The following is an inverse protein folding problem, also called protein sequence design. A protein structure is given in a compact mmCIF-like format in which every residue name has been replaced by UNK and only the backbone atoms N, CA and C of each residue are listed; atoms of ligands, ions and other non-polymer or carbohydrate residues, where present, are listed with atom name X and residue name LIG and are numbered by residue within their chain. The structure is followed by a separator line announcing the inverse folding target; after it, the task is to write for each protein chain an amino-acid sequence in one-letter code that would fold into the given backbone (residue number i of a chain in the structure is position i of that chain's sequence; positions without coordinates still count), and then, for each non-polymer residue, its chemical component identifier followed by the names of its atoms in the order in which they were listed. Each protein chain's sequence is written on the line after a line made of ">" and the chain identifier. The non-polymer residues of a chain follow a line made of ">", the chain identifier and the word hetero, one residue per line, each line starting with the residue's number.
data_IF_433908603039
#
_entry.id   IF_433908603039
#
_cell.length_a   1.000
_cell.length_b   1.000
_cell.length_c   1.000
_cell.angle_alpha   90.00
_cell.angle_beta   90.00
_cell.angle_gamma   90.00
#
_symmetry.space_group_name_H-M   'P 1'
#
loop_
_entity.id
_entity.type
_entity.pdbx_description
1 polymer ?
#
# COMPACT_ATOMS: atom_id res chain seq x y z
N UNK A 1 -24.67 8.76 -13.42
CA UNK A 1 -23.80 8.17 -12.79
C UNK A 1 -22.61 8.62 -12.76
N UNK A 2 -21.65 8.70 -11.59
CA UNK A 2 -20.17 10.16 -11.79
C UNK A 2 -19.35 9.04 -12.40
N UNK A 3 -18.14 9.26 -13.26
CA UNK A 3 -16.78 8.70 -13.73
C UNK A 3 -15.92 9.24 -12.96
N UNK A 4 -14.78 8.39 -12.31
CA UNK A 4 -13.55 8.77 -11.78
C UNK A 4 -12.84 8.32 -12.41
N UNK A 5 -11.82 8.68 -12.89
CA UNK A 5 -10.30 8.22 -13.70
C UNK A 5 -9.23 8.17 -12.62
N UNK A 6 -8.39 6.85 -12.72
CA UNK A 6 -7.27 6.79 -11.45
C UNK A 6 -5.77 6.21 -12.57
N UNK A 7 -5.57 7.57 -13.16
CA UNK A 7 -4.13 6.93 -13.92
C UNK A 7 -3.17 6.75 -12.78
N UNK A 8 -2.47 5.65 -13.45
CA UNK A 8 -1.06 5.43 -13.01
C UNK A 8 0.35 5.90 -13.77
N UNK A 9 1.27 5.84 -13.06
CA UNK A 9 2.39 7.04 -14.48
C UNK A 9 3.88 6.26 -14.14
N UNK A 10 3.53 5.13 -13.79
CA UNK A 10 4.56 3.85 -13.87
C UNK A 10 4.72 2.78 -15.04
N UNK A 11 6.01 2.31 -14.78
CA UNK A 11 6.01 1.80 -16.19
C UNK A 11 5.22 -0.05 -16.03
N UNK A 12 4.20 -0.13 -16.14
CA UNK A 12 3.76 -1.32 -16.63
C UNK A 12 2.42 -1.36 -15.51
N UNK A 13 1.87 -2.39 -15.45
CA UNK A 13 0.68 -2.59 -14.03
C UNK A 13 1.45 -2.91 -13.09
N UNK A 14 1.24 -2.12 -11.99
CA UNK A 14 1.39 -1.44 -10.62
C UNK A 14 2.91 -1.65 -10.57
N UNK A 15 3.50 -1.42 -11.69
CA UNK A 15 5.39 -1.04 -11.94
C UNK A 15 6.13 -2.31 -11.79
N UNK A 16 5.95 -2.65 -12.79
CA UNK A 16 6.59 -4.32 -13.43
C UNK A 16 7.86 -5.40 -12.29
N UNK A 17 7.64 -3.99 -11.61
CA UNK A 17 8.76 -4.51 -10.42
C UNK A 17 8.56 -4.63 -8.90
N UNK A 18 6.98 -5.20 -8.82
CA UNK A 18 7.03 -5.49 -7.36
C UNK A 18 5.78 -5.19 -6.40
N UNK A 19 4.61 -3.95 -7.25
CA UNK A 19 3.77 -3.97 -6.27
C UNK A 19 2.72 -4.65 -6.62
N UNK A 20 2.56 -5.96 -5.68
CA UNK A 20 1.92 -7.02 -6.02
C UNK A 20 0.47 -7.20 -5.41
N UNK A 21 0.18 -5.51 -5.24
CA UNK A 21 -1.35 -5.32 -4.86
C UNK A 21 -1.90 -4.13 -5.87
N UNK A 22 -2.87 -4.30 -6.64
CA UNK A 22 -3.31 -2.93 -7.32
C UNK A 22 -4.23 -2.13 -6.51
N UNK A 23 -3.87 -0.80 -6.02
CA UNK A 23 -3.94 -0.23 -5.29
C UNK A 23 -5.19 0.32 -5.66
N UNK A 24 -4.89 0.80 -7.18
CA UNK A 24 -5.69 1.20 -8.48
C UNK A 24 -7.00 0.82 -8.68
N UNK A 25 -6.83 -0.44 -8.82
CA UNK A 25 -8.28 -1.48 -9.21
C UNK A 25 -9.09 -1.46 -7.39
N UNK A 26 -9.11 -1.37 -6.44
CA UNK A 26 -9.03 -1.75 -5.00
C UNK A 26 -9.98 -0.49 -5.26
N UNK A 27 -8.79 1.07 -5.13
CA UNK A 27 -9.73 2.27 -4.64
C UNK A 27 -11.10 2.20 -6.11
N UNK A 28 -10.90 1.69 -7.08
CA UNK A 28 -11.36 1.57 -8.14
C UNK A 28 -13.03 0.76 -7.59
N UNK A 29 -12.81 -0.73 -7.21
CA UNK A 29 -13.97 -1.47 -6.75
C UNK A 29 -14.59 -0.85 -5.45
N UNK A 30 -13.87 0.57 -5.03
CA UNK A 30 -14.57 0.83 -4.03
C UNK A 30 -15.58 2.15 -4.64
N UNK A 31 -15.36 3.08 -5.75
CA UNK A 31 -15.76 3.89 -6.28
C UNK A 31 -16.92 3.40 -6.82
N UNK A 32 -16.70 1.67 -7.87
CA UNK A 32 -18.27 1.40 -8.17
C UNK A 32 -19.12 0.72 -6.80
N UNK A 33 -18.71 0.38 -6.08
CA UNK A 33 -19.77 -0.53 -4.77
C UNK A 33 -20.40 1.50 -4.76
N UNK A 34 -20.04 2.30 -4.39
CA UNK A 34 -20.83 3.72 -4.38
C UNK A 34 -21.04 4.16 -5.49
N UNK A 35 -21.27 3.45 -6.56
CA UNK A 35 -22.71 3.71 -7.42
C UNK A 35 -21.73 4.90 -8.60
N UNK A 36 -20.23 4.91 -9.17
CA UNK A 36 -19.99 5.06 -9.84
C UNK A 36 -19.58 4.91 -10.61
N UNK A 37 -18.82 4.85 -11.76
CA UNK A 37 -18.04 4.03 -12.55
C UNK A 37 -16.40 4.66 -12.77
N UNK A 38 -15.87 3.56 -12.58
CA UNK A 38 -14.25 3.96 -12.10
C UNK A 38 -13.22 3.21 -13.30
N UNK A 39 -12.28 4.27 -13.52
CA UNK A 39 -11.44 3.54 -14.69
C UNK A 39 -10.33 3.84 -14.25
N UNK A 40 -9.55 2.52 -14.27
CA UNK A 40 -7.70 2.82 -13.85
C UNK A 40 -7.31 2.62 -15.69
N UNK A 41 -6.10 3.76 -15.77
CA UNK A 41 -5.26 3.96 -16.62
C UNK A 41 -3.86 3.29 -15.96
N UNK A 42 -3.70 2.22 -16.45
CA UNK A 42 -1.67 2.13 -16.77
C UNK A 42 -1.51 1.74 -18.16
N UNK A 43 0.26 3.01 -18.05
CA UNK A 43 0.84 3.01 -19.20
C UNK A 43 1.62 1.67 -19.99
N UNK A 44 1.12 1.92 -21.14
CA UNK A 44 1.74 0.52 -21.94
C UNK A 44 2.59 0.78 -22.83
N UNK A 45 3.67 1.15 -22.44
CA UNK A 45 5.26 1.40 -23.75
C UNK A 45 5.48 0.65 -25.19
N UNK A 46 4.99 1.33 -25.81
CA UNK A 46 5.51 0.29 -27.41
C UNK A 46 4.02 -0.58 -27.54
N UNK A 47 3.18 -0.46 -27.14
CA UNK A 47 1.88 -0.26 -27.39
C UNK A 47 1.10 0.91 -28.48
N UNK A 48 0.41 0.16 -29.59
CA UNK A 48 0.27 0.86 -30.55
C UNK A 48 -1.03 1.19 -30.45
N UNK A 49 -2.18 0.86 -29.98
CA UNK A 49 -3.39 0.46 -29.60
C UNK A 49 -3.93 0.67 -28.20
N UNK A 50 -4.53 1.07 -27.28
CA UNK A 50 -5.33 0.79 -26.07
C UNK A 50 -5.88 -0.74 -26.18
N UNK A 51 -5.72 -1.37 -24.96
CA UNK A 51 -6.10 -2.20 -24.64
C UNK A 51 -6.99 -2.68 -23.15
N UNK A 52 -8.24 -3.00 -23.46
CA UNK A 52 -9.54 -2.65 -22.04
C UNK A 52 -9.39 -4.15 -21.40
N UNK A 53 -9.91 -4.28 -20.10
CA UNK A 53 -10.48 -4.63 -19.25
C UNK A 53 -11.46 -4.41 -18.55
N UNK A 54 -12.64 -5.12 -18.46
CA UNK A 54 -13.41 -5.08 -17.95
C UNK A 54 -13.52 -5.99 -16.87
N UNK A 55 -13.11 -5.92 -15.47
CA UNK A 55 -12.97 -7.11 -14.64
C UNK A 55 -14.48 -7.22 -13.95
N UNK A 56 -15.00 -6.60 -13.44
CA UNK A 56 -16.27 -6.16 -12.70
C UNK A 56 -17.00 -4.99 -13.04
N UNK A 57 -18.43 -4.99 -12.61
CA UNK A 57 -19.66 -3.82 -13.78
C UNK A 57 -18.79 -2.46 -12.84
N UNK A 58 -18.91 -1.62 -13.67
CA UNK A 58 -18.38 -0.39 -12.95
C UNK A 58 -17.38 -0.21 -13.50
N UNK A 59 -15.91 -1.20 -13.12
CA UNK A 59 -14.19 -1.38 -12.85
C UNK A 59 -14.10 -1.36 -14.65
N UNK A 60 -13.55 -0.55 -15.03
CA UNK A 60 -12.43 -0.55 -16.46
C UNK A 60 -11.11 -0.16 -16.60
N UNK A 61 -10.11 -1.38 -16.72
CA UNK A 61 -9.41 -1.16 -16.95
C UNK A 61 -8.54 -0.64 -18.23
N UNK A 62 -7.99 0.44 -18.56
CA UNK A 62 -7.03 0.32 -19.83
C UNK A 62 -6.19 0.94 -19.84
N UNK A 63 -5.51 -0.14 -20.46
CA UNK A 63 -3.64 0.32 -20.92
C UNK A 63 -3.68 0.61 -22.16
N UNK A 64 -2.69 1.53 -21.78
CA UNK A 64 -2.96 3.14 -23.13
C UNK A 64 -1.42 3.19 -23.24
N UNK A 65 -1.71 3.47 -24.60
CA UNK A 65 -0.26 4.06 -25.42
C UNK A 65 0.47 4.90 -24.92
N UNK A 66 2.16 4.70 -24.05
CA UNK A 66 2.66 5.61 -23.55
C UNK A 66 4.26 5.76 -24.16
N UNK A 67 5.01 6.02 -23.67
CA UNK A 67 6.19 6.67 -23.63
C UNK A 67 7.28 6.44 -22.13
N UNK A 68 7.88 5.72 -22.76
CA UNK A 68 8.89 5.45 -21.28
C UNK A 68 10.23 6.13 -21.22
N UNK A 69 10.08 6.90 -19.64
CA UNK A 69 11.73 7.20 -19.39
C UNK A 69 11.76 6.64 -17.87
N UNK A 70 12.88 5.75 -18.22
CA UNK A 70 12.88 5.14 -17.02
C UNK A 70 11.92 3.98 -16.03
N UNK A 71 11.65 4.64 -14.85
CA UNK A 71 10.55 3.59 -14.29
C UNK A 71 9.39 5.15 -14.37
N UNK A 72 9.06 6.01 -15.17
CA UNK A 72 7.93 7.07 -15.36
C UNK A 72 7.43 6.43 -16.91
N UNK A 73 6.27 6.79 -16.97
CA UNK A 73 5.69 6.78 -18.15
C UNK A 73 4.96 7.64 -18.35
N UNK A 74 4.23 8.42 -19.55
CA UNK A 74 4.03 9.52 -20.10
C UNK A 74 2.96 8.94 -21.11
N UNK A 75 2.08 9.32 -20.67
CA UNK A 75 0.20 9.46 -22.19
C UNK A 75 0.82 9.93 -23.29
N UNK A 76 0.24 9.41 -24.45
CA UNK A 76 0.77 10.42 -25.63
C UNK A 76 -0.43 11.48 -25.24
N UNK A 77 -1.63 11.04 -25.01
CA UNK A 77 -2.57 12.18 -24.77
C UNK A 77 -3.37 11.68 -23.70
N UNK A 78 -4.56 12.34 -23.35
CA UNK A 78 -5.86 12.28 -22.20
C UNK A 78 -7.05 11.83 -23.18
N UNK A 79 -7.09 11.85 -24.17
CA UNK A 79 -8.69 11.87 -25.12
C UNK A 79 -9.42 11.16 -24.17
N UNK A 80 -9.12 9.77 -23.34
CA UNK A 80 -9.68 8.46 -23.21
C UNK A 80 -10.41 9.44 -21.73
N UNK A 81 -10.27 10.41 -21.42
CA UNK A 81 -10.75 11.42 -20.35
C UNK A 81 -12.14 12.24 -20.99
N UNK A 82 -12.14 12.52 -22.05
CA UNK A 82 -13.20 12.93 -22.61
C UNK A 82 -14.63 11.77 -22.80
N UNK A 83 -13.52 10.86 -23.92
CA UNK A 83 -14.35 9.76 -24.22
C UNK A 83 -14.53 8.80 -23.11
N UNK A 84 -14.51 8.90 -21.76
CA UNK A 84 -14.99 8.42 -20.44
C UNK A 84 -16.18 9.26 -20.12
N UNK A 85 -16.24 10.62 -20.24
CA UNK A 85 -16.98 11.57 -19.90
C UNK A 85 -16.64 11.72 -18.28
N UNK A 86 -15.72 11.88 -17.84
CA UNK A 86 -14.68 11.45 -16.54
C UNK A 86 -15.24 13.11 -16.15
N UNK A 87 -16.04 12.84 -14.73
CA UNK A 87 -16.35 13.84 -13.86
C UNK A 87 -14.66 14.67 -13.33
N UNK A 88 -14.02 13.39 -12.46
CA UNK A 88 -12.64 13.36 -11.69
C UNK A 88 -11.46 12.55 -12.25
N UNK A 89 -10.34 13.38 -11.81
CA UNK A 89 -9.44 12.59 -11.76
C UNK A 89 -8.53 12.10 -10.52
N UNK A 90 -8.44 11.03 -9.67
CA UNK A 90 -7.77 10.97 -8.80
C UNK A 90 -6.44 10.41 -8.77
N UNK A 91 -5.32 11.32 -8.73
CA UNK A 91 -4.20 10.91 -8.63
C UNK A 91 -3.42 10.26 -7.19
N UNK A 92 -2.88 9.19 -7.06
CA UNK A 92 -1.98 8.49 -6.85
C UNK A 92 -0.66 8.95 -6.78
N UNK A 93 -0.57 10.42 -6.73
CA UNK A 93 0.40 10.87 -7.49
C UNK A 93 2.02 10.71 -7.00
N UNK A 94 2.99 10.54 -6.21
CA UNK A 94 3.97 9.88 -5.70
C UNK A 94 4.92 10.41 -6.48
N UNK A 95 5.91 11.06 -6.75
CA UNK A 95 6.47 10.70 -7.54
C UNK A 95 6.60 11.19 -9.07
N UNK A 96 5.24 11.35 -9.29
CA UNK A 96 5.19 10.89 -10.73
C UNK A 96 5.63 12.80 -11.50
N UNK A 97 6.17 12.58 -12.60
CA UNK A 97 6.56 13.41 -13.71
C UNK A 97 5.67 14.18 -14.32
N UNK A 98 4.32 13.25 -14.99
CA UNK A 98 3.24 13.65 -15.53
C UNK A 98 2.13 14.07 -15.29
N UNK A 99 1.83 14.56 -13.65
CA UNK A 99 0.86 15.37 -13.16
C UNK A 99 0.69 16.60 -13.48
N UNK A 100 1.80 17.89 -13.95
CA UNK A 100 1.88 19.13 -14.14
C UNK A 100 0.55 19.25 -15.74
N UNK A 101 1.30 18.02 -16.61
CA UNK A 101 0.20 17.90 -17.69
C UNK A 101 -0.95 17.35 -17.99
N UNK A 102 -1.45 16.26 -16.45
CA UNK A 102 -2.69 15.76 -16.58
C UNK A 102 -3.49 16.86 -16.02
N UNK A 103 -2.59 17.44 -15.18
CA UNK A 103 -3.44 18.68 -14.52
C UNK A 103 -4.31 19.75 -15.42
N UNK A 104 -3.05 20.31 -16.28
CA UNK A 104 -3.17 21.00 -17.67
C UNK A 104 -4.90 20.40 -18.85
N UNK A 105 -4.74 19.69 -18.79
CA UNK A 105 -5.67 18.90 -19.38
C UNK A 105 -6.71 19.13 -18.87
N UNK A 106 -6.99 18.65 -17.53
CA UNK A 106 -8.23 18.74 -16.45
C UNK A 106 -8.83 19.91 -16.50
N UNK A 107 -8.15 20.92 -16.23
CA UNK A 107 -8.67 22.42 -16.28
C UNK A 107 -8.75 22.99 -17.30
N UNK A 108 -8.66 22.77 -18.45
CA UNK A 108 -8.90 22.80 -19.62
C UNK A 108 -9.95 22.52 -20.05
N UNK A 109 -10.42 21.02 -19.45
CA UNK A 109 -12.13 20.52 -19.74
C UNK A 109 -13.02 20.49 -18.70
N UNK A 110 -12.45 21.18 -17.74
CA UNK A 110 -13.95 21.43 -16.48
C UNK A 110 -13.86 20.20 -15.53
N UNK A 111 -12.36 18.90 -15.67
CA UNK A 111 -12.37 17.92 -14.95
C UNK A 111 -11.65 18.54 -13.55
N UNK A 112 -13.14 17.72 -12.47
CA UNK A 112 -12.51 17.82 -10.99
C UNK A 112 -10.83 17.24 -10.89
N UNK A 113 -9.90 17.74 -10.26
CA UNK A 113 -8.33 17.27 -10.22
C UNK A 113 -8.06 17.36 -8.73
N UNK A 114 -7.78 16.03 -7.76
CA UNK A 114 -7.68 15.80 -6.74
C UNK A 114 -6.12 14.63 -6.87
N UNK A 115 -5.31 14.82 -5.44
CA UNK A 115 -4.13 13.94 -5.17
C UNK A 115 -4.60 13.30 -4.04
N UNK A 116 -3.59 12.35 -3.96
CA UNK A 116 -3.36 11.23 -2.86
C UNK A 116 -2.13 10.92 -2.36
N UNK A 117 -1.20 11.53 -1.68
CA UNK A 117 0.33 11.55 -1.70
C UNK A 117 0.91 10.59 -0.40
N UNK A 118 1.68 10.07 -0.61
CA UNK A 118 2.47 9.38 0.40
C UNK A 118 3.96 9.36 0.11
N UNK A 119 4.57 10.01 -0.59
CA UNK A 119 5.99 10.36 -1.12
C UNK A 119 6.17 11.68 -2.06
N UNK A 120 6.96 12.60 -1.36
CA UNK A 120 7.27 13.53 -1.94
C UNK A 120 8.59 14.19 -2.85
N UNK A 121 9.55 12.98 -2.55
CA UNK A 121 10.81 13.17 -2.61
C UNK A 121 10.99 12.01 -3.49
N UNK A 122 12.15 11.69 -4.29
CA UNK A 122 12.64 10.89 -4.99
C UNK A 122 13.18 9.62 -4.41
N UNK A 123 12.64 8.34 -4.55
CA UNK A 123 13.21 7.10 -3.62
C UNK A 123 14.34 6.68 -4.36
N UNK A 124 15.07 7.08 -5.37
CA UNK A 124 16.28 7.06 -6.25
C UNK A 124 17.49 6.51 -5.11
N UNK A 125 18.20 5.69 -5.24
CA UNK A 125 19.47 5.49 -4.81
C UNK A 125 20.61 5.91 -5.38
N UNK A 126 20.64 6.61 -6.39
CA UNK A 126 21.66 7.24 -6.72
C UNK A 126 21.13 8.98 -6.55
N UNK A 127 22.21 9.25 -5.80
CA UNK A 127 22.38 10.81 -5.16
C UNK A 127 22.23 11.77 -6.75
N UNK A 128 22.57 11.97 -7.38
CA UNK A 128 22.19 12.43 -8.42
C UNK A 128 21.32 12.17 -9.11
N UNK A 129 20.77 11.34 -9.19
CA UNK A 129 19.17 11.26 -10.10
C UNK A 129 18.31 11.51 -9.06
N UNK A 130 18.52 11.46 -7.80
CA UNK A 130 17.61 11.88 -6.06
C UNK A 130 17.17 13.63 -6.65
N UNK A 131 18.59 13.80 -6.83
CA UNK A 131 18.52 15.67 -6.70
C UNK A 131 17.99 16.65 -8.05
N UNK A 132 18.22 15.50 -9.57
CA UNK A 132 17.53 15.86 -10.79
C UNK A 132 15.95 15.89 -10.20
N UNK A 133 15.31 14.53 -9.93
CA UNK A 133 14.04 14.13 -9.95
C UNK A 133 13.39 14.94 -8.74
N UNK A 134 14.35 15.39 -7.42
CA UNK A 134 13.53 16.25 -6.77
C UNK A 134 13.25 17.45 -7.06
N UNK A 135 13.98 18.38 -8.00
CA UNK A 135 13.91 19.45 -8.79
C UNK A 135 12.70 18.82 -9.99
N UNK A 136 12.82 18.05 -10.90
CA UNK A 136 11.57 17.94 -11.66
C UNK A 136 10.11 18.36 -10.74
N UNK A 137 10.48 17.20 -9.97
CA UNK A 137 8.99 17.06 -9.05
C UNK A 137 8.50 17.91 -8.08
N UNK A 138 9.74 19.63 -7.92
CA UNK A 138 8.83 20.75 -7.63
C UNK A 138 7.61 21.72 -8.19
N UNK A 139 8.15 20.73 -9.59
CA UNK A 139 6.68 21.34 -10.64
C UNK A 139 5.44 20.65 -9.89
N UNK A 140 5.56 19.66 -9.31
CA UNK A 140 3.76 19.06 -8.83
C UNK A 140 3.50 19.81 -8.00
N UNK A 141 4.61 20.64 -7.18
CA UNK A 141 4.18 21.43 -5.80
C UNK A 141 3.36 22.53 -6.36
N UNK A 142 3.27 23.15 -7.27
CA UNK A 142 2.37 24.06 -7.99
C UNK A 142 1.48 24.32 -8.38
N UNK A 143 0.92 22.87 -8.52
CA UNK A 143 -0.35 21.78 -8.98
C UNK A 143 -0.75 21.50 -7.64
N UNK A 144 -0.18 20.93 -6.55
CA UNK A 144 -0.99 20.38 -5.41
C UNK A 144 -1.24 22.07 -4.93
N UNK A 145 -0.60 22.74 -4.59
CA UNK A 145 -1.23 24.22 -4.03
C UNK A 145 -2.58 24.68 -4.95
N UNK A 146 -2.75 23.92 -5.69
CA UNK A 146 -4.46 24.66 -6.61
C UNK A 146 -5.06 23.99 -6.47
N UNK A 147 -5.12 22.55 -6.07
CA UNK A 147 -5.88 21.52 -6.03
C UNK A 147 -6.11 20.74 -4.62
N UNK A 148 -7.24 20.41 -4.25
CA UNK A 148 -7.63 19.38 -3.32
C UNK A 148 -6.53 18.37 -3.41
N UNK A 149 -5.80 18.28 -1.96
CA UNK A 149 -4.47 17.51 -2.08
C UNK A 149 -4.76 16.63 -0.44
N UNK A 150 -4.25 15.40 -1.03
CA UNK A 150 -4.53 14.85 0.78
C UNK A 150 -3.11 14.00 1.08
N UNK A 151 -2.87 13.81 2.43
CA UNK A 151 -1.69 13.30 2.56
C UNK A 151 -2.38 11.84 3.09
N UNK A 152 -1.31 10.67 2.70
CA UNK A 152 -1.76 9.53 3.13
C UNK A 152 -1.09 9.29 4.52
N UNK A 153 -0.71 10.40 5.21
CA UNK A 153 0.08 9.78 6.81
C UNK A 153 -0.39 11.35 7.32
N UNK A 154 0.13 11.27 9.07
CA UNK A 154 -0.11 12.50 9.36
C UNK A 154 1.28 13.12 9.08
N UNK A 155 2.13 12.67 8.54
CA UNK A 155 3.74 12.85 8.47
C UNK A 155 4.00 13.24 7.07
N UNK A 156 3.23 12.80 6.46
CA UNK A 156 3.38 13.42 4.87
C UNK A 156 2.20 14.84 4.16
N UNK A 157 1.59 15.10 5.55
CA UNK A 157 0.50 16.19 5.64
C UNK A 157 1.47 17.39 6.48
N UNK A 158 2.38 17.05 7.46
CA UNK A 158 3.11 18.18 8.07
C UNK A 158 3.70 18.38 6.97
N UNK A 159 4.63 17.25 6.09
CA UNK A 159 5.81 17.66 5.01
C UNK A 159 4.99 18.50 3.96
N UNK A 160 3.79 18.21 3.43
CA UNK A 160 3.12 18.78 2.72
C UNK A 160 2.75 19.94 2.87
N UNK A 161 2.53 20.79 4.38
CA UNK A 161 2.34 22.20 5.04
C UNK A 161 3.81 22.93 4.82
N UNK A 162 4.97 22.35 5.35
CA UNK A 162 6.43 22.72 5.03
C UNK A 162 6.35 23.25 4.19
N UNK A 163 6.23 22.57 2.60
CA UNK A 163 6.56 23.04 1.29
C UNK A 163 5.21 24.03 0.65
N UNK A 164 4.73 24.60 1.83
CA UNK A 164 3.61 25.38 1.56
C UNK A 164 2.31 24.71 0.32
N UNK A 165 1.86 23.47 0.56
CA UNK A 165 1.06 22.86 -0.26
C UNK A 165 -0.41 22.81 1.52
N UNK A 166 -1.60 23.28 0.77
CA UNK A 166 -2.40 23.05 1.61
C UNK A 166 -3.11 21.37 1.80
N UNK A 167 -2.82 20.88 2.83
CA UNK A 167 -3.39 19.62 3.27
C UNK A 167 -4.69 19.79 3.54
N UNK A 168 -5.47 18.99 2.38
CA UNK A 168 -7.02 18.99 2.58
C UNK A 168 -7.58 18.07 3.63
N UNK A 169 -6.76 17.21 4.26
CA UNK A 169 -6.88 16.33 5.32
C UNK A 169 -5.97 14.78 4.78
N UNK A 170 -6.18 14.15 5.39
CA UNK A 170 -5.67 12.13 5.29
C UNK A 170 -6.81 11.55 4.85
N UNK A 171 -6.04 10.94 3.65
CA UNK A 171 -6.85 9.90 2.78
C UNK A 171 -6.07 8.61 2.39
N UNK A 172 -5.89 8.03 3.75
CA UNK A 172 -4.83 6.74 3.81
C UNK A 172 -5.25 6.05 2.47
N UNK A 173 -4.35 5.17 2.33
CA UNK A 173 -4.10 3.32 1.95
C UNK A 173 -5.38 2.75 2.30
N UNK A 174 -6.16 2.33 1.28
CA UNK A 174 -7.28 1.26 1.86
C UNK A 174 -7.31 0.23 1.95
N UNK A 175 -7.28 -1.29 2.54
CA UNK A 175 -7.51 -2.50 1.67
C UNK A 175 -8.36 -3.24 0.85
N UNK A 176 -8.27 -3.73 0.03
CA UNK A 176 -8.92 -4.11 -0.95
C UNK A 176 -9.32 -5.70 -0.30
N UNK A 177 -10.64 -5.93 -0.05
CA UNK A 177 -10.85 -6.97 0.72
C UNK A 177 -11.58 -7.93 -0.77
N UNK A 178 -12.12 -7.42 -1.25
CA UNK A 178 -12.34 -8.42 -2.63
C UNK A 178 -11.43 -9.51 -3.06
N UNK A 179 -10.41 -9.01 -3.03
CA UNK A 179 -9.24 -10.14 -3.22
C UNK A 179 -8.67 -11.32 -2.69
N UNK A 180 -9.08 -10.79 -1.12
CA UNK A 180 -9.11 -11.71 0.05
C UNK A 180 -9.49 -12.85 0.10
N UNK A 181 -9.02 -14.12 -0.62
CA UNK A 181 -9.82 -15.36 0.04
C UNK A 181 -10.84 -15.47 1.00
N UNK A 182 -11.63 -15.94 1.12
CA UNK A 182 -12.45 -16.28 2.12
C UNK A 182 -11.66 -17.95 2.66
N UNK A 183 -10.96 -17.94 3.62
CA UNK A 183 -10.37 -18.73 4.08
C UNK A 183 -11.09 -19.15 5.41
N UNK A 184 -11.16 -20.60 5.31
CA UNK A 184 -11.83 -21.04 6.39
C UNK A 184 -10.14 -21.43 7.86
N UNK A 185 -10.77 -21.18 8.93
CA UNK A 185 -9.67 -21.09 9.62
C UNK A 185 -9.04 -22.33 10.28
N UNK A 186 -7.94 -22.64 9.03
CA UNK A 186 -7.67 -23.77 9.14
C UNK A 186 -6.09 -23.42 9.79
N UNK A 187 -5.92 -22.40 10.97
CA UNK A 187 -4.67 -22.64 11.60
C UNK A 187 -3.67 -23.64 11.70
N UNK A 188 -4.60 -24.78 12.36
CA UNK A 188 -3.97 -26.22 12.82
C UNK A 188 -3.49 -26.83 11.59
N UNK A 189 -4.36 -26.80 10.26
CA UNK A 189 -4.11 -27.55 9.36
C UNK A 189 -2.42 -26.44 8.85
N UNK A 190 -2.59 -25.49 8.46
CA UNK A 190 -1.21 -25.08 7.76
C UNK A 190 0.13 -25.23 8.96
N UNK A 191 0.11 -25.00 10.16
CA UNK A 191 0.78 -25.40 11.14
C UNK A 191 1.31 -26.83 10.71
N UNK A 192 0.32 -27.89 10.80
CA UNK A 192 1.07 -28.86 10.05
C UNK A 192 1.83 -29.12 9.11
N UNK A 193 1.24 -28.29 7.75
CA UNK A 193 1.85 -28.49 6.79
C UNK A 193 3.20 -27.70 7.05
N UNK A 194 3.70 -27.13 7.61
CA UNK A 194 4.91 -25.90 7.84
C UNK A 194 5.59 -26.62 9.72
N UNK A 195 5.11 -28.08 9.62
CA UNK A 195 5.51 -28.56 10.52
C UNK A 195 6.04 -28.31 11.98
N UNK A 196 5.04 -27.02 12.33
CA UNK A 196 5.04 -26.21 13.30
C UNK A 196 4.09 -26.97 14.62
N UNK A 197 4.65 -26.88 15.65
CA UNK A 197 3.17 -27.44 16.97
C UNK A 197 2.16 -26.61 16.63
N UNK A 198 1.31 -27.21 17.13
CA UNK A 198 -0.11 -26.53 17.15
C UNK A 198 -0.34 -25.23 18.63
N UNK A 199 0.46 -25.53 19.43
CA UNK A 199 0.77 -24.83 20.93
C UNK A 199 2.22 -23.91 20.70
N UNK A 200 2.96 -23.63 19.72
CA UNK A 200 4.01 -22.96 19.57
C UNK A 200 3.11 -21.84 19.07
N UNK A 201 4.40 -21.07 19.60
CA UNK A 201 3.84 -19.15 19.78
C UNK A 201 4.44 -18.48 17.77
N UNK A 202 3.99 -18.17 17.36
CA UNK A 202 4.49 -17.67 16.01
C UNK A 202 4.49 -16.48 15.44
N UNK A 203 5.22 -15.75 15.07
CA UNK A 203 5.03 -14.52 14.46
C UNK A 203 5.29 -14.76 12.61
N UNK A 204 4.96 -13.76 12.08
CA UNK A 204 5.06 -13.63 10.70
C UNK A 204 5.84 -12.57 9.90
N UNK A 205 6.49 -12.63 9.30
CA UNK A 205 7.25 -11.16 8.52
C UNK A 205 7.01 -11.51 7.06
N UNK A 206 6.47 -10.52 6.52
CA UNK A 206 5.98 -10.52 5.10
C UNK A 206 6.20 -8.94 4.15
N UNK A 207 7.13 -9.41 3.41
CA UNK A 207 7.69 -8.07 2.75
C UNK A 207 8.91 -8.27 1.93
N UNK A 208 9.48 -7.73 1.18
CA UNK A 208 10.94 -7.81 0.34
C UNK A 208 11.80 -8.33 1.48
N UNK A 209 12.77 -9.17 0.99
CA UNK A 209 14.11 -9.05 1.71
C UNK A 209 15.46 -8.09 1.22
N UNK A 210 14.98 -6.93 1.55
CA UNK A 210 15.87 -5.67 0.72
C UNK A 210 16.48 -5.29 2.12
N UNK A 211 17.52 -4.15 2.14
CA UNK A 211 17.90 -3.46 3.34
C UNK A 211 16.47 -2.28 4.03
N UNK A 212 15.86 -1.82 2.42
CA UNK A 212 14.39 -0.66 3.56
C UNK A 212 13.56 -1.48 4.17
N UNK A 213 13.50 -2.95 4.10
CA UNK A 213 12.79 -3.92 5.35
C UNK A 213 13.27 -4.65 6.64
N UNK A 214 14.79 -4.00 6.33
CA UNK A 214 15.71 -4.22 7.73
C UNK A 214 15.70 -6.29 7.90
N UNK A 215 15.19 -7.26 6.93
CA UNK A 215 15.07 -8.80 7.33
C UNK A 215 16.11 -8.97 8.47
N UNK A 216 17.42 -8.56 8.56
CA UNK A 216 18.29 -9.28 8.90
C UNK A 216 18.03 -8.88 10.23
N UNK A 217 17.41 -8.28 11.03
CA UNK A 217 16.71 -8.23 12.41
C UNK A 217 15.80 -8.92 13.16
N UNK A 218 15.60 -9.69 12.00
CA UNK A 218 14.86 -11.06 12.71
C UNK A 218 16.21 -12.01 13.15
N UNK A 219 17.31 -12.07 12.96
CA UNK A 219 18.28 -12.84 14.04
C UNK A 219 17.95 -12.61 15.28
N UNK A 220 18.37 -11.06 15.38
CA UNK A 220 18.45 -10.45 17.09
C UNK A 220 16.94 -10.97 17.70
N UNK A 221 15.97 -10.72 16.74
CA UNK A 221 14.63 -10.67 16.99
C UNK A 221 14.30 -12.20 17.76
N UNK A 222 14.42 -12.92 17.20
CA UNK A 222 14.65 -14.82 17.40
C UNK A 222 15.64 -15.07 18.75
N UNK A 223 16.45 -14.19 18.55
CA UNK A 223 17.61 -14.67 19.80
C UNK A 223 17.20 -14.33 20.97
N UNK A 224 16.86 -12.80 21.25
CA UNK A 224 15.33 -12.17 22.52
C UNK A 224 14.73 -12.79 22.39
N UNK A 225 13.76 -13.64 21.66
CA UNK A 225 12.37 -13.91 21.86
C UNK A 225 12.39 -16.08 21.45
N UNK A 226 12.99 -16.79 22.33
CA UNK A 226 13.59 -18.05 22.37
C UNK A 226 12.42 -18.91 22.18
N UNK A 227 11.32 -18.99 22.49
CA UNK A 227 9.63 -19.43 22.28
C UNK A 227 8.81 -19.44 21.43
N UNK A 228 9.40 -17.77 20.64
CA UNK A 228 8.55 -17.64 20.00
C UNK A 228 9.67 -18.31 18.13
N UNK A 229 8.64 -18.96 16.75
CA UNK A 229 8.69 -19.13 15.66
C UNK A 229 8.98 -18.40 14.55
N UNK A 230 9.19 -18.10 13.42
CA UNK A 230 8.85 -17.30 12.87
C UNK A 230 8.71 -17.87 11.08
N UNK A 231 7.13 -17.57 10.75
CA UNK A 231 7.07 -17.62 9.38
C UNK A 231 7.60 -16.24 8.56
N UNK A 232 8.81 -17.01 7.46
CA UNK A 232 9.18 -15.37 6.92
C UNK A 232 8.81 -15.56 5.52
N UNK A 233 8.03 -14.79 5.12
CA UNK A 233 7.42 -14.89 3.75
C UNK A 233 8.26 -13.90 3.06
N UNK A 234 8.99 -14.08 1.26
CA UNK A 234 9.47 -12.98 0.73
C UNK A 234 10.63 -13.10 -0.35
N UNK A 235 11.55 -12.56 -0.89
CA UNK A 235 12.28 -12.61 -1.60
C UNK A 235 13.07 -11.39 -1.96
N UNK A 236 14.29 -11.42 -1.72
CA UNK A 236 15.47 -9.83 -1.68
C UNK A 236 16.80 -9.85 -2.08
N UNK A 237 17.48 -9.24 -1.52
CA UNK A 237 18.94 -9.20 -2.04
C UNK A 237 19.47 -9.34 -0.79
N UNK A 238 18.79 -9.84 0.14
CA UNK A 238 18.95 -10.13 1.45
C UNK A 238 18.92 -11.54 2.14
N UNK A 239 18.22 -12.13 1.08
CA UNK A 239 17.42 -13.35 1.29
C UNK A 239 18.54 -14.62 1.61
N UNK A 240 19.31 -14.76 0.91
CA UNK A 240 20.59 -15.55 1.21
C UNK A 240 21.39 -15.27 2.53
N UNK A 241 21.52 -13.99 2.89
CA UNK A 241 22.35 -13.57 3.76
C UNK A 241 21.68 -13.71 5.37
N UNK A 242 20.27 -13.52 5.57
CA UNK A 242 19.45 -13.96 6.08
C UNK A 242 19.19 -15.13 6.30
N UNK A 243 19.65 -16.00 5.61
CA UNK A 243 19.05 -17.47 5.56
C UNK A 243 20.79 -17.84 6.39
N UNK A 244 21.82 -17.47 6.07
CA UNK A 244 23.45 -17.86 6.43
C UNK A 244 23.55 -17.48 7.90
N UNK A 245 22.93 -15.70 8.25
CA UNK A 245 22.92 -15.58 9.21
C UNK A 245 21.85 -16.50 10.47
N UNK A 246 20.97 -16.97 10.00
CA UNK A 246 19.87 -17.98 10.66
C UNK A 246 20.44 -19.20 10.92
N UNK A 247 21.06 -20.05 9.99
CA UNK A 247 22.05 -20.89 10.32
C UNK A 247 23.22 -20.71 10.90
N UNK A 248 24.14 -19.88 11.06
CA UNK A 248 24.80 -19.67 12.19
C UNK A 248 24.59 -19.33 13.46
N UNK A 249 23.64 -19.04 13.48
CA UNK A 249 22.77 -18.19 14.71
C UNK A 249 21.91 -19.77 15.42
N UNK A 250 22.22 -21.10 14.70
CA UNK A 250 21.79 -21.98 15.21
C UNK A 250 19.81 -21.90 15.03
N UNK A 251 19.05 -21.02 14.58
CA UNK A 251 17.72 -20.22 15.06
C UNK A 251 16.96 -20.92 13.44
N UNK A 252 17.54 -21.83 12.31
CA UNK A 252 16.78 -21.87 11.21
C UNK A 252 15.50 -23.10 11.63
N UNK A 253 15.82 -23.74 12.68
CA UNK A 253 14.74 -24.71 13.19
C UNK A 253 13.76 -24.24 13.29
N UNK A 254 13.64 -22.76 13.84
CA UNK A 254 12.47 -22.62 14.58
C UNK A 254 12.22 -21.19 13.20
N UNK A 255 12.27 -21.66 12.13
CA UNK A 255 12.03 -20.67 10.95
C UNK A 255 11.55 -21.24 10.01
N UNK A 256 10.55 -20.81 9.03
CA UNK A 256 10.16 -21.31 8.21
C UNK A 256 10.25 -20.28 6.68
N UNK A 257 10.99 -20.22 5.76
CA UNK A 257 11.33 -19.45 5.02
C UNK A 257 10.07 -20.13 3.84
N UNK A 258 9.72 -18.91 3.49
CA UNK A 258 8.89 -19.32 2.30
C UNK A 258 9.31 -17.79 1.03
N UNK A 259 9.10 -18.86 0.37
CA UNK A 259 9.70 -17.54 -1.30
C UNK A 259 8.52 -16.66 -1.51
N UNK A 260 8.39 -15.70 -2.27
CA UNK A 260 7.13 -14.92 -2.56
C UNK A 260 6.42 -15.67 -3.23
N UNK A 261 5.33 -15.20 -2.83
CA UNK A 261 3.93 -15.50 -3.06
C UNK A 261 3.13 -14.73 -3.28
N UNK A 262 2.03 -15.32 -4.50
CA UNK A 262 0.82 -14.36 -5.27
C UNK A 262 0.21 -13.82 -3.38
N UNK A 263 -0.48 -12.19 -3.96
CA UNK A 263 -0.75 -12.14 -2.63
C UNK A 263 -2.09 -12.76 -1.79
N UNK A 264 -2.77 -13.43 -2.84
CA UNK A 264 -3.88 -14.32 -2.60
C UNK A 264 -3.48 -15.51 -1.15
N UNK A 265 -2.29 -15.73 -1.93
CA UNK A 265 -1.75 -17.03 -1.09
C UNK A 265 -1.13 -16.32 0.50
N UNK A 266 -0.81 -15.25 0.36
CA UNK A 266 0.11 -14.64 1.63
C UNK A 266 -0.98 -14.95 2.88
N UNK A 267 -2.50 -14.69 2.77
CA UNK A 267 -3.36 -14.28 2.99
C UNK A 267 -3.65 -15.53 4.30
N UNK A 268 -3.47 -16.90 3.70
CA UNK A 268 -3.32 -18.27 4.62
C UNK A 268 -2.59 -17.87 5.71
N UNK A 269 -1.05 -17.51 5.89
CA UNK A 269 -0.03 -17.80 6.71
C UNK A 269 -0.50 -17.07 7.99
N UNK A 270 -1.17 -15.88 7.73
CA UNK A 270 -1.74 -14.36 8.94
C UNK A 270 -2.72 -15.47 10.29
N UNK A 271 -3.80 -15.89 9.75
CA UNK A 271 -4.49 -16.86 10.31
C UNK A 271 -3.44 -18.39 11.10
N UNK A 272 -2.74 -18.38 10.62
CA UNK A 272 -1.46 -19.25 11.32
C UNK A 272 -0.48 -18.70 12.57
N UNK A 273 -0.75 -17.55 12.69
CA UNK A 273 0.37 -16.44 13.61
C UNK A 273 -0.41 -16.12 14.26
N UNK A 274 0.90 -15.99 15.70
CA UNK A 274 -0.01 -15.04 16.87
C UNK A 274 0.43 -13.66 16.95
N UNK A 275 1.20 -13.23 15.86
CA UNK A 275 1.95 -12.18 16.05
C UNK A 275 2.25 -11.58 14.60
N UNK A 276 2.02 -10.85 13.90
CA UNK A 276 2.73 -10.12 12.68
C UNK A 276 3.77 -8.76 13.03
N UNK A 277 5.39 -8.96 12.65
CA UNK A 277 6.03 -7.92 12.91
C UNK A 277 6.96 -7.38 11.81
N UNK A 278 6.65 -5.89 12.24
CA UNK A 278 7.17 -4.39 11.02
C UNK A 278 8.22 -4.62 11.63
N UNK A 279 9.56 -4.65 11.45
CA UNK A 279 10.74 -3.90 11.48
C UNK A 279 11.27 -2.24 10.76
N UNK A 280 10.68 -2.31 9.62
CA UNK A 280 11.36 -1.29 9.09
C UNK A 280 10.47 0.23 9.96
N UNK A 281 11.89 1.07 9.97
CA UNK A 281 11.30 2.19 10.82
C UNK A 281 10.89 3.11 9.77
N UNK A 282 11.35 3.34 8.95
CA UNK A 282 10.93 3.88 7.56
C UNK A 282 9.80 3.87 6.94
N UNK A 283 8.68 2.91 7.55
CA UNK A 283 7.78 2.26 6.94
C UNK A 283 6.17 3.56 6.55
N UNK A 284 6.31 3.94 5.24
CA UNK A 284 5.94 4.98 4.86
C UNK A 284 4.10 4.35 5.27
N UNK A 285 3.37 3.39 4.63
CA UNK A 285 2.21 2.86 5.39
C UNK A 285 2.02 1.40 6.00
N UNK A 286 2.17 0.14 5.13
CA UNK A 286 2.73 -0.77 5.67
C UNK A 286 1.23 -1.60 4.65
N UNK A 287 1.18 -2.36 3.19
CA UNK A 287 0.34 -2.88 3.31
C UNK A 287 -0.16 -4.09 3.86
N UNK A 288 0.99 -5.11 4.32
CA UNK A 288 1.16 -5.67 4.65
C UNK A 288 0.86 -6.14 6.36
N UNK A 289 1.17 -5.38 6.85
CA UNK A 289 0.96 -4.87 7.95
C UNK A 289 -1.01 -4.81 8.52
N UNK A 290 -1.50 -3.81 7.15
CA UNK A 290 -3.30 -3.84 7.20
C UNK A 290 -3.47 -5.47 7.44
N UNK A 291 -3.06 -6.17 5.87
CA UNK A 291 -3.36 -7.60 5.55
C UNK A 291 -3.28 -7.74 7.03
N UNK A 292 -2.27 -8.27 7.86
CA UNK A 292 -2.20 -8.77 8.99
C UNK A 292 -3.06 -8.58 10.44
N UNK A 293 -3.39 -7.63 10.32
CA UNK A 293 -4.69 -6.89 10.98
C UNK A 293 -5.79 -7.12 10.52
N UNK A 294 -6.23 -7.06 9.16
CA UNK A 294 -7.83 -7.40 8.78
C UNK A 294 -8.10 -9.40 9.39
N UNK A 295 -6.34 -10.01 8.82
CA UNK A 295 -6.95 -11.20 9.54
C UNK A 295 -6.98 -11.38 10.74
N UNK A 296 -6.89 -10.66 11.42
CA UNK A 296 -7.18 -10.79 13.23
C UNK A 296 -5.24 -11.07 13.83
N UNK A 297 -4.48 -10.83 13.00
CA UNK A 297 -2.95 -10.98 13.40
C UNK A 297 -2.84 -9.78 14.23
N UNK A 298 -2.35 -10.44 15.76
CA UNK A 298 -1.83 -8.61 16.57
C UNK A 298 -0.48 -8.11 16.07
N UNK A 299 -0.60 -6.55 15.39
CA UNK A 299 0.46 -6.26 14.68
C UNK A 299 1.70 -5.99 15.91
N UNK A 300 3.01 -6.46 15.88
CA UNK A 300 4.57 -5.68 16.83
C UNK A 300 5.19 -5.07 15.82
N UNK A 301 5.04 -3.81 15.92
CA UNK A 301 5.97 -2.79 14.73
C UNK A 301 7.03 -2.23 14.99
N UNK A 302 8.01 -1.85 14.42
CA UNK A 302 8.57 -0.56 14.60
C UNK A 302 7.74 0.76 14.49
N UNK A 303 8.35 1.97 15.69
CA UNK A 303 7.28 3.53 14.88
C UNK A 303 8.27 3.56 13.75
N UNK A 304 6.91 4.34 12.61
CA UNK A 304 7.34 4.45 11.29
C UNK A 304 5.70 5.43 11.07
N UNK A 305 6.08 6.25 9.96
CA UNK A 305 4.71 6.81 9.33
C UNK A 305 3.47 5.97 9.62
N UNK A 306 3.97 5.06 8.94
CA UNK A 306 2.30 4.23 8.58
C UNK A 306 2.23 3.36 9.59
N UNK A 307 2.91 2.80 10.81
CA UNK A 307 2.53 1.95 11.85
C UNK A 307 1.98 3.17 12.94
N UNK A 308 2.46 4.14 13.10
CA UNK A 308 1.98 5.27 14.02
C UNK A 308 0.76 5.72 13.87
N UNK A 309 0.19 5.67 12.21
CA UNK A 309 -0.84 5.82 12.10
C UNK A 309 -2.30 4.53 11.95
N UNK A 310 -1.56 3.50 11.60
CA UNK A 310 -2.20 2.52 11.69
C UNK A 310 -2.89 1.75 12.73
N UNK A 311 -1.77 1.41 13.90
CA UNK A 311 -1.58 1.48 15.08
C UNK A 311 -2.12 1.95 16.02
N UNK A 312 -3.37 1.50 17.05
CA UNK A 312 -3.36 1.86 18.29
C UNK A 312 -2.35 1.00 19.41
N UNK A 313 -1.21 2.02 19.73
CA UNK A 313 -0.41 1.38 21.15
C UNK A 313 -1.25 1.08 22.30
N UNK A 314 -1.03 -0.37 22.63
CA UNK A 314 -1.62 -1.25 23.45
C UNK A 314 -2.61 -1.31 23.37
N UNK A 315 -3.84 -0.95 21.84
CA UNK A 315 -5.08 -1.94 21.89
C UNK A 315 -5.07 -2.52 20.62
N UNK A 316 -4.81 -2.21 19.59
CA UNK A 316 -4.34 -2.70 18.18
C UNK A 316 -3.66 -3.53 17.74
N UNK A 317 -2.53 -3.10 18.75
CA UNK A 317 -0.87 -3.60 18.22
C UNK A 317 -0.08 -2.79 19.29
N UNK A 318 1.20 -3.26 19.00
CA UNK A 318 2.28 -2.73 19.78
C UNK A 318 3.39 -2.15 19.20
N UNK A 319 3.94 -0.59 19.23
CA UNK A 319 4.67 -0.12 18.86
C UNK A 319 6.06 0.04 20.03
N UNK A 320 7.22 -0.12 19.00
CA UNK A 320 8.45 -0.17 19.60
C UNK A 320 9.59 0.55 18.81
N UNK A 321 10.51 0.61 19.64
CA UNK A 321 11.87 1.24 19.13
C UNK A 321 12.41 0.19 18.42
N UNK A 322 12.82 -0.50 19.17
CA UNK A 322 14.14 -1.66 19.36
C UNK A 322 13.71 -2.86 18.93
N UNK A 323 14.93 -3.68 18.53
CA UNK A 323 14.66 -5.09 18.71
C UNK A 323 14.40 -5.79 19.85
N UNK A 324 14.95 -5.54 21.04
CA UNK A 324 14.60 -6.00 22.75
C UNK A 324 13.00 -5.52 22.57
N UNK A 325 13.01 -4.59 23.02
CA UNK A 325 11.51 -4.25 23.05
C UNK A 325 10.16 -5.11 22.29
N UNK A 326 10.93 -4.72 20.55
CA UNK A 326 9.81 -6.27 20.06
C UNK A 326 9.89 -7.23 20.38
N UNK A 327 10.77 -8.16 20.74
CA UNK A 327 10.93 -9.25 21.64
C UNK A 327 9.61 -9.00 22.90
N UNK A 328 10.25 -8.29 23.38
CA UNK A 328 9.66 -7.86 25.03
C UNK A 328 7.95 -7.67 24.45
N UNK A 329 7.75 -7.02 23.64
CA UNK A 329 5.95 -7.18 23.14
C UNK A 329 5.68 -7.62 22.46
N UNK A 330 5.94 -9.10 21.62
CA UNK A 330 5.79 -10.22 21.32
C UNK A 330 5.01 -11.06 22.44
N UNK A 331 5.73 -11.11 23.29
CA UNK A 331 5.17 -12.04 24.66
C UNK A 331 3.58 -11.32 25.11
N UNK A 332 3.35 -9.86 24.76
CA UNK A 332 2.49 -9.54 25.35
C UNK A 332 1.28 -8.95 24.12
N UNK A 333 1.34 -9.91 23.00
CA UNK A 333 0.32 -9.47 22.30
C UNK A 333 -0.85 -10.76 22.82
N UNK A 334 -1.81 -10.96 22.32
CA UNK A 334 -3.23 -11.42 22.32
C UNK A 334 -4.53 -11.29 21.48
N UNK A 335 -5.15 -12.40 21.33
CA UNK A 335 -6.66 -12.44 20.36
C UNK A 335 -7.10 -11.14 20.63
N UNK A 336 -7.59 -10.44 22.38
CA UNK A 336 -8.19 -9.32 22.21
C UNK A 336 -7.63 -7.68 21.37
N UNK A 337 -6.00 -8.03 21.40
CA UNK A 337 -5.50 -7.45 20.24
C UNK A 337 -5.77 -7.32 19.02
N UNK A 338 -6.04 -8.76 18.46
CA UNK A 338 -5.94 -9.26 17.10
C UNK A 338 -7.64 -8.97 16.82
N UNK A 339 -8.31 -8.92 17.62
CA UNK A 339 -10.17 -8.54 17.49
C UNK A 339 -9.92 -7.37 17.14
N UNK A 340 -9.50 -6.50 18.03
CA UNK A 340 -8.84 -4.81 18.02
C UNK A 340 -8.53 -4.25 16.62
N UNK A 341 -7.49 -5.00 15.97
CA UNK A 341 -6.73 -4.84 15.04
C UNK A 341 -7.87 -4.88 13.86
N UNK A 342 -8.63 -6.15 13.82
CA UNK A 342 -9.41 -6.09 12.96
C UNK A 342 -10.47 -5.31 12.83
N UNK A 343 -11.17 -5.05 14.02
CA UNK A 343 -12.07 -3.82 13.69
C UNK A 343 -11.60 -2.65 13.31
N UNK A 344 -10.56 -2.12 13.89
CA UNK A 344 -9.58 -0.85 13.30
C UNK A 344 -9.24 -0.54 11.86
N UNK A 345 -9.58 -1.66 11.03
CA UNK A 345 -9.20 -1.67 9.77
C UNK A 345 -9.98 -1.67 8.83
N UNK A 346 -11.42 -2.76 9.34
CA UNK A 346 -12.41 -2.49 8.54
C UNK A 346 -13.25 -0.97 8.86
N UNK A 347 -12.80 0.00 10.10
CA UNK A 347 -13.79 1.03 10.46
C UNK A 347 -12.65 2.12 9.55
N UNK A 348 -11.41 2.26 9.38
CA UNK A 348 -10.80 3.19 8.93
C UNK A 348 -9.50 2.97 7.90
N UNK A 349 -9.49 1.57 7.28
CA UNK A 349 -8.75 1.58 6.21
C UNK A 349 -9.05 0.65 4.64
N UNK A 350 -10.10 0.29 5.00
CA UNK A 350 -10.84 -0.02 3.38
C UNK A 350 -10.62 1.34 2.88
N UNK A 351 -10.63 0.66 1.45
CA UNK A 351 -10.40 1.83 0.09
C UNK A 351 -11.53 2.81 -0.07
N UNK A 352 -13.06 2.07 0.72
CA UNK A 352 -13.84 2.71 1.02
C UNK A 352 -14.37 4.11 1.14
N UNK A 353 -13.38 4.34 2.39
CA UNK A 353 -13.20 5.08 3.18
C UNK A 353 -12.98 6.25 2.43
N UNK A 354 -11.55 6.15 1.76
CA UNK A 354 -10.79 7.19 0.90
C UNK A 354 -11.93 7.50 -0.90
N UNK A 355 -12.80 6.12 -1.08
CA UNK A 355 -13.66 6.95 -2.24
C UNK A 355 -14.51 7.53 -1.29
N UNK A 356 -15.53 7.58 -0.47
CA UNK A 356 -16.57 8.05 0.34
C UNK A 356 -16.00 9.83 0.61
N UNK A 357 -14.53 9.46 0.76
CA UNK A 357 -13.96 11.16 1.52
C UNK A 357 -13.96 11.96 -0.15
N UNK A 358 -13.59 11.13 -1.30
CA UNK A 358 -13.44 12.03 -2.23
C UNK A 358 -14.43 11.97 -3.16
N UNK A 359 -15.65 11.37 -3.05
CA UNK A 359 -16.88 11.82 -3.50
C UNK A 359 -17.51 13.28 -2.67
N UNK A 360 -17.20 13.39 -1.57
CA UNK A 360 -17.21 15.09 -1.36
C UNK A 360 -16.75 16.40 -2.15
N UNK A 361 -15.77 15.90 -2.63
CA UNK A 361 -15.24 17.08 -3.91
C UNK A 361 -16.32 17.32 -4.73
N UNK A 362 -17.03 15.62 -5.39
CA UNK A 362 -17.56 16.31 -6.81
C UNK A 362 -19.31 17.33 -5.90
N UNK A 363 -19.12 17.85 -7.25
CA UNK A 363 -20.91 18.83 -6.92
C UNK A 363 -21.66 17.83 -6.95
N UNK A 364 -22.91 18.05 -5.97
CA UNK A 364 -24.02 17.07 -5.37
C UNK A 364 -24.23 17.69 -6.60
N UNK A 365 -25.28 16.56 -7.50
CA UNK A 365 -26.06 16.98 -8.42
C UNK A 365 -27.44 17.39 -8.20
N UNK A 366 -27.26 18.91 -8.69
CA UNK A 366 -28.76 19.95 -8.03
C UNK A 366 -29.83 18.88 -8.09
N UNK A 367 -31.28 19.02 -7.55
CA UNK A 367 -32.19 18.85 -7.89
C UNK A 367 -32.45 19.54 -9.14
N UNK A 368 -32.95 18.75 -10.09
CA UNK A 368 -33.78 19.67 -11.02
C UNK A 368 -34.41 20.21 -10.54
N UNK A 369 -34.18 22.03 -10.91
CA UNK A 369 -35.77 22.17 -10.19
C UNK A 369 -36.65 22.10 -11.88
N UNK A 370 -37.61 21.08 -11.43
CA UNK A 370 -38.73 21.04 -11.86
C UNK A 370 -39.39 22.65 -12.40
#
# INVERSE_FOLDING_TARGET
>A
MKTIVIPQFYRGPSGQKGLYNRQEVGLARAFAALGCRAVVLYPEPGAKAPRIETPETNVKICYMPAVAFGVQAFYKNWQILLDEHTDAVHVMGDNSLGVPGLYRFCQKHGILFYSQLGALKSTSNHAAVRRVMDLLLRRNLAVYRKTPTYAKTPSVAAELESLGVPCAGLMPVGLDTAIIPSIPNNRTEIRRALKIDEHARVFTFVGRLDPYKQPLDLVPLLQAAPDWYAIIIGRGSLGDELTRRLTDAGLLDRCRLIPQLPNEQVHVYYHACDAFVNLNPNEIFGMSLLEAMYAGCPPVARHAPGPDLIIENGISGLLCGTVPELAAALDKTTAAMGHAAQSRVNENFLWQNSAELALTLLPKKGKANG
#
